data_IF_114135614251
#
_entry.id   IF_114135614251
#
_cell.length_a   1.000
_cell.length_b   1.000
_cell.length_c   1.000
_cell.angle_alpha   90.00
_cell.angle_beta   90.00
_cell.angle_gamma   90.00
#
_symmetry.space_group_name_H-M   'P 1'
#
loop_
_entity.id
_entity.type
_entity.pdbx_description
1 polymer ?
#
# COMPACT_ATOMS: atom_id res chain seq x y z
N UNK A 1 -16.58 -40.98 -13.12
CA UNK A 1 -16.52 -39.88 -13.28
C UNK A 1 -16.29 -38.90 -11.99
N UNK A 2 -15.28 -39.21 -12.18
CA UNK A 2 -14.13 -38.24 -11.00
C UNK A 2 -14.72 -36.53 -11.22
N UNK A 3 -15.71 -35.72 -10.20
CA UNK A 3 -15.84 -34.44 -10.15
C UNK A 3 -14.49 -34.61 -9.33
N UNK A 4 -13.81 -33.62 -10.42
CA UNK A 4 -12.62 -32.44 -10.00
C UNK A 4 -12.77 -31.54 -8.83
N UNK A 5 -12.66 -31.74 -7.47
CA UNK A 5 -12.93 -30.69 -6.96
C UNK A 5 -12.74 -29.22 -7.60
N UNK A 6 -13.39 -28.47 -7.65
CA UNK A 6 -12.94 -26.88 -8.55
C UNK A 6 -11.91 -26.06 -7.49
N UNK A 7 -11.89 -26.44 -6.33
CA UNK A 7 -11.10 -25.76 -4.76
C UNK A 7 -10.49 -26.56 -4.32
N UNK A 8 -9.22 -26.42 -3.34
CA UNK A 8 -8.71 -27.48 -2.58
C UNK A 8 -9.91 -27.96 -1.34
N UNK A 9 -9.75 -29.04 -0.76
CA UNK A 9 -10.39 -29.25 0.60
C UNK A 9 -9.12 -29.26 1.76
N UNK A 10 -8.90 -28.12 2.54
CA UNK A 10 -7.64 -27.75 3.42
C UNK A 10 -8.41 -28.69 4.23
N UNK A 11 -9.16 -28.84 5.11
CA UNK A 11 -9.68 -30.03 6.32
C UNK A 11 -9.51 -31.60 5.99
N UNK A 12 -9.43 -31.95 4.58
CA UNK A 12 -8.92 -33.82 4.03
C UNK A 12 -7.79 -33.14 3.96
N UNK A 13 -6.90 -32.43 3.61
CA UNK A 13 -5.73 -32.18 2.92
C UNK A 13 -5.09 -31.88 4.77
N UNK A 14 -5.43 -31.77 5.55
CA UNK A 14 -4.81 -31.15 6.97
C UNK A 14 -5.06 -33.25 7.82
N UNK A 15 -5.74 -33.63 7.51
CA UNK A 15 -6.15 -34.97 7.98
C UNK A 15 -5.68 -35.88 7.16
N UNK A 16 -4.64 -35.75 6.23
CA UNK A 16 -4.05 -36.52 5.25
C UNK A 16 -3.13 -37.61 6.05
N UNK A 17 -2.96 -38.92 6.03
CA UNK A 17 -2.18 -39.11 6.92
C UNK A 17 -0.09 -38.87 6.55
N UNK A 18 -0.25 -38.41 5.07
CA UNK A 18 0.94 -37.90 4.68
C UNK A 18 1.04 -36.58 4.56
N UNK A 19 0.00 -35.96 5.09
CA UNK A 19 0.60 -34.78 5.47
C UNK A 19 2.19 -34.22 5.63
N UNK A 20 3.02 -33.36 5.24
CA UNK A 20 4.23 -32.90 5.49
C UNK A 20 5.14 -33.75 4.28
N UNK A 21 4.65 -34.96 4.17
CA UNK A 21 5.36 -36.11 3.06
C UNK A 21 5.87 -34.63 1.76
N UNK A 22 7.02 -35.34 0.68
CA UNK A 22 7.12 -34.17 -0.30
C UNK A 22 6.14 -34.74 -1.40
N UNK A 23 5.20 -35.56 -1.32
CA UNK A 23 4.52 -35.96 -2.78
C UNK A 23 3.04 -35.00 -2.07
N UNK A 24 2.98 -34.78 -0.61
CA UNK A 24 1.81 -33.82 -0.27
C UNK A 24 2.18 -32.32 -0.58
N UNK A 25 3.34 -31.76 -0.18
CA UNK A 25 3.70 -30.89 -0.15
C UNK A 25 4.14 -30.41 -2.15
N UNK A 26 4.58 -31.45 -3.04
CA UNK A 26 4.06 -31.01 -3.84
C UNK A 26 2.57 -30.96 -4.83
N UNK A 27 1.50 -32.01 -4.42
CA UNK A 27 0.09 -31.58 -4.43
C UNK A 27 0.16 -30.21 -4.29
N UNK A 28 0.04 -29.26 -2.49
CA UNK A 28 0.78 -27.92 -2.05
C UNK A 28 0.62 -27.01 -3.31
N UNK A 29 2.02 -27.34 -3.68
CA UNK A 29 2.53 -26.57 -4.81
C UNK A 29 1.32 -26.35 -5.69
N UNK A 30 0.75 -27.25 -6.78
CA UNK A 30 -0.11 -27.33 -7.59
C UNK A 30 -1.11 -26.09 -7.26
N UNK A 31 -1.58 -26.55 -6.00
CA UNK A 31 -2.66 -25.56 -5.72
C UNK A 31 -2.10 -24.00 -5.70
N UNK A 32 -0.93 -23.84 -5.23
CA UNK A 32 -0.85 -22.56 -4.92
C UNK A 32 -1.07 -22.01 -3.33
N UNK A 33 -0.32 -21.06 -2.87
CA UNK A 33 -1.07 -21.28 -0.95
C UNK A 33 -0.65 -19.13 -0.88
N UNK A 34 -1.95 -18.59 -0.27
CA UNK A 34 -2.38 -19.52 0.28
C UNK A 34 -3.73 -20.41 -0.28
N UNK A 35 -3.68 -21.60 0.53
CA UNK A 35 -5.24 -22.42 -0.12
C UNK A 35 -6.67 -21.53 0.01
N UNK A 36 -7.39 -21.03 -0.99
CA UNK A 36 -8.98 -20.72 -0.73
C UNK A 36 -9.87 -21.36 -1.30
N UNK A 37 -10.91 -21.49 -0.21
CA UNK A 37 -11.82 -22.28 -0.28
C UNK A 37 -13.56 -21.73 0.44
N UNK A 38 -14.09 -21.35 -0.80
CA UNK A 38 -15.83 -20.68 -0.53
C UNK A 38 -15.62 -21.38 0.55
N UNK A 39 -16.74 -20.44 1.45
CA UNK A 39 -17.46 -20.73 2.41
C UNK A 39 -18.97 -20.03 2.47
N UNK A 40 -19.09 -18.99 2.00
CA UNK A 40 -20.29 -18.59 1.41
C UNK A 40 -20.11 -17.96 0.01
N UNK A 41 -21.15 -16.92 -0.61
CA UNK A 41 -21.07 -16.11 -1.73
C UNK A 41 -20.21 -14.75 -1.73
N UNK A 42 -20.01 -14.81 0.03
CA UNK A 42 -19.26 -13.08 -0.47
C UNK A 42 -18.01 -13.38 0.10
N UNK A 43 -17.66 -15.02 1.19
CA UNK A 43 -16.63 -15.29 2.08
C UNK A 43 -15.83 -16.17 1.42
N UNK A 44 -14.67 -16.54 1.65
CA UNK A 44 -13.60 -17.57 1.72
C UNK A 44 -12.59 -17.86 2.72
N UNK A 45 -12.44 -19.38 3.08
CA UNK A 45 -11.06 -19.56 4.26
C UNK A 45 -9.91 -19.54 3.48
N UNK A 46 -9.21 -18.84 4.10
CA UNK A 46 -7.88 -19.03 3.99
C UNK A 46 -6.81 -19.97 4.44
N UNK A 47 -6.65 -21.07 3.96
CA UNK A 47 -5.03 -21.83 5.16
C UNK A 47 -3.73 -21.25 4.44
N UNK A 48 -3.12 -20.58 5.27
CA UNK A 48 -1.81 -20.10 5.08
C UNK A 48 -1.11 -21.59 5.81
N UNK A 49 0.41 -22.00 4.60
CA UNK A 49 0.91 -23.26 5.10
C UNK A 49 2.23 -22.79 4.97
N UNK A 50 3.54 -23.40 5.91
CA UNK A 50 4.58 -22.91 5.66
C UNK A 50 5.74 -24.67 6.38
N UNK A 51 6.43 -24.37 5.26
CA UNK A 51 7.32 -26.06 5.32
C UNK A 51 8.49 -25.39 6.31
N UNK A 52 8.65 -26.24 7.79
CA UNK A 52 9.77 -25.87 8.20
C UNK A 52 10.88 -26.61 7.50
N UNK A 53 11.89 -25.99 7.67
CA UNK A 53 13.29 -27.08 6.90
C UNK A 53 13.72 -27.92 7.63
N UNK A 54 14.39 -28.98 7.24
CA UNK A 54 14.41 -30.14 7.77
C UNK A 54 16.35 -29.53 8.91
N UNK A 55 16.14 -29.45 9.89
CA UNK A 55 17.39 -29.17 10.57
C UNK A 55 18.41 -30.37 10.64
N UNK A 56 19.78 -29.45 10.00
CA UNK A 56 20.70 -30.40 10.84
C UNK A 56 20.90 -30.17 11.93
N UNK A 57 21.90 -31.48 12.35
CA UNK A 57 21.90 -31.93 14.03
C UNK A 57 22.22 -31.10 15.30
N UNK A 58 22.33 -30.05 14.81
CA UNK A 58 22.95 -28.68 15.70
C UNK A 58 22.07 -27.10 15.84
N UNK A 59 21.40 -27.25 15.08
CA UNK A 59 20.23 -25.61 14.52
C UNK A 59 19.49 -25.77 15.80
N UNK A 60 19.42 -24.60 15.80
CA UNK A 60 17.68 -24.73 16.80
C UNK A 60 16.64 -24.70 16.48
N UNK A 61 15.86 -25.34 17.10
CA UNK A 61 14.42 -25.56 16.61
C UNK A 61 13.47 -24.43 16.22
N UNK A 62 12.47 -23.99 15.32
CA UNK A 62 11.73 -22.91 15.81
C UNK A 62 10.48 -23.06 16.84
N UNK A 63 10.33 -22.19 17.58
CA UNK A 63 9.72 -22.35 18.52
C UNK A 63 7.95 -22.14 18.41
N UNK A 64 7.83 -20.89 18.00
CA UNK A 64 6.88 -20.32 17.03
C UNK A 64 7.05 -19.75 15.42
N UNK A 65 6.04 -19.84 15.09
CA UNK A 65 5.89 -19.18 13.51
C UNK A 65 4.36 -18.05 13.30
N UNK A 66 5.11 -16.86 13.20
CA UNK A 66 4.42 -15.71 13.46
C UNK A 66 3.61 -15.11 12.60
N UNK A 67 2.52 -14.34 11.60
CA UNK A 67 1.83 -14.26 10.85
C UNK A 67 1.47 -13.03 10.16
N UNK A 68 2.31 -12.25 9.55
CA UNK A 68 0.92 -11.18 9.39
C UNK A 68 0.76 -10.89 7.97
N UNK A 69 -0.68 -10.80 8.32
CA UNK A 69 -1.64 -10.28 7.00
C UNK A 69 -1.79 -9.40 7.21
N UNK A 70 -1.75 -8.37 6.30
CA UNK A 70 -2.10 -7.11 6.49
C UNK A 70 -3.88 -6.94 6.30
N UNK A 71 -4.17 -6.14 7.04
CA UNK A 71 -5.81 -5.69 7.32
C UNK A 71 -6.42 -7.50 8.51
N UNK A 72 -6.11 -8.55 8.24
CA UNK A 72 -6.66 -9.41 9.02
C UNK A 72 -5.70 -9.49 9.95
N UNK A 73 -4.07 -9.19 10.56
CA UNK A 73 -3.68 -9.76 12.02
C UNK A 73 -3.12 -8.46 12.11
N UNK A 74 -2.95 -8.35 13.31
CA UNK A 74 -2.58 -7.44 14.61
C UNK A 74 -1.64 -7.27 14.69
N UNK A 75 -0.45 -6.37 13.76
CA UNK A 75 0.96 -6.56 14.94
C UNK A 75 1.22 -5.83 15.78
N UNK A 76 -0.01 -4.96 16.27
CA UNK A 76 0.11 -4.16 17.28
C UNK A 76 -0.29 -4.93 18.64
N UNK A 77 -0.90 -6.15 18.52
CA UNK A 77 -1.28 -7.04 19.63
C UNK A 77 0.36 -7.46 20.47
N UNK A 78 -0.10 -7.77 21.87
CA UNK A 78 0.53 -8.50 22.99
C UNK A 78 0.52 -9.91 22.40
N UNK A 79 -0.68 -10.57 21.98
CA UNK A 79 -0.72 -11.80 21.67
C UNK A 79 -0.76 -12.15 19.70
N UNK A 80 0.25 -11.65 19.30
CA UNK A 80 0.25 -11.85 17.78
C UNK A 80 -0.10 -13.10 17.04
N UNK A 81 -0.91 -12.81 16.01
CA UNK A 81 -1.43 -14.58 15.59
C UNK A 81 -0.25 -15.31 15.26
N UNK A 82 -0.40 -16.63 15.32
CA UNK A 82 0.59 -17.19 15.34
C UNK A 82 0.43 -18.97 14.48
N UNK A 83 1.00 -19.70 13.40
CA UNK A 83 0.62 -20.48 13.34
C UNK A 83 1.08 -21.55 14.17
N UNK A 84 -0.30 -22.67 13.74
CA UNK A 84 0.05 -24.01 14.95
C UNK A 84 0.88 -25.60 13.96
N UNK A 85 1.52 -25.50 14.76
CA UNK A 85 2.39 -27.34 14.07
C UNK A 85 1.14 -28.33 14.15
N UNK A 86 1.24 -29.06 12.70
CA UNK A 86 0.59 -30.13 12.26
C UNK A 86 1.19 -31.32 12.97
N UNK A 87 0.39 -31.21 14.08
CA UNK A 87 1.01 -32.76 14.48
C UNK A 87 2.71 -32.59 15.01
N UNK A 88 3.22 -34.15 14.44
CA UNK A 88 5.03 -33.82 14.68
C UNK A 88 5.52 -33.36 13.08
N UNK A 89 4.87 -33.06 12.54
CA UNK A 89 5.43 -33.15 10.93
C UNK A 89 5.77 -31.57 10.88
N UNK A 90 6.82 -30.85 10.10
CA UNK A 90 7.38 -30.04 10.09
C UNK A 90 6.43 -29.04 9.00
N UNK A 91 4.89 -29.21 9.04
CA UNK A 91 3.48 -28.44 8.39
C UNK A 91 3.56 -27.65 9.27
N UNK A 92 3.70 -26.60 9.14
CA UNK A 92 2.73 -25.41 10.08
C UNK A 92 1.46 -24.50 9.51
N UNK A 93 0.39 -24.01 10.11
CA UNK A 93 0.02 -23.47 8.90
C UNK A 93 -1.64 -22.67 10.35
N UNK A 94 -2.12 -21.70 9.74
CA UNK A 94 -3.22 -21.02 10.04
C UNK A 94 -3.92 -20.75 8.91
N UNK A 95 -5.84 -20.79 9.85
CA UNK A 95 -6.92 -20.13 8.68
C UNK A 95 -7.44 -18.91 9.19
N UNK A 96 -7.99 -18.05 8.23
CA UNK A 96 -8.36 -16.92 8.41
C UNK A 96 -9.93 -16.85 7.07
N UNK A 97 -10.94 -16.31 7.82
CA UNK A 97 -11.90 -16.01 7.01
C UNK A 97 -11.79 -14.60 6.44
N UNK A 98 -12.21 -14.49 5.22
CA UNK A 98 -11.93 -13.34 4.71
C UNK A 98 -13.52 -12.85 3.66
N UNK A 99 -13.51 -11.75 3.14
CA UNK A 99 -14.44 -11.45 1.92
C UNK A 99 -13.80 -11.76 0.83
N UNK A 100 -14.56 -12.43 -0.45
CA UNK A 100 -14.29 -12.95 -1.01
C UNK A 100 -13.44 -12.40 -2.60
N UNK A 101 -13.53 -11.00 -2.33
CA UNK A 101 -13.16 -9.62 -2.50
C UNK A 101 -11.50 -8.79 -2.06
N UNK A 102 -10.58 -10.13 -1.71
CA UNK A 102 -9.90 -9.42 -0.43
C UNK A 102 -8.64 -9.47 -1.20
N UNK A 103 -8.23 -8.71 -0.85
CA UNK A 103 -6.39 -8.22 -1.44
C UNK A 103 -5.69 -7.97 -0.23
N UNK A 104 -4.28 -8.53 -0.08
CA UNK A 104 -3.78 -7.80 0.87
C UNK A 104 -1.63 -8.99 0.85
N UNK A 105 -0.77 -8.18 1.69
CA UNK A 105 0.35 -8.40 1.78
C UNK A 105 0.40 -9.62 3.27
N UNK A 106 0.96 -10.68 2.94
CA UNK A 106 1.87 -11.45 3.85
C UNK A 106 3.00 -12.22 4.22
N UNK A 107 3.52 -12.11 5.34
CA UNK A 107 4.80 -12.88 5.24
C UNK A 107 4.38 -13.88 6.32
N UNK A 108 5.82 -15.09 6.57
CA UNK A 108 6.01 -15.15 7.76
C UNK A 108 7.26 -15.24 8.47
N UNK A 109 6.96 -15.30 9.93
CA UNK A 109 7.98 -14.87 10.53
C UNK A 109 8.52 -16.21 12.11
N UNK A 110 9.40 -17.16 11.43
CA UNK A 110 10.00 -18.60 12.04
C UNK A 110 10.35 -18.09 12.59
N UNK A 111 10.64 -18.28 14.13
CA UNK A 111 10.97 -17.71 15.34
C UNK A 111 11.93 -19.16 16.62
N UNK A 112 12.99 -18.87 16.60
CA UNK A 112 13.08 -19.52 18.02
C UNK A 112 13.18 -18.86 19.44
N UNK A 113 12.74 -19.86 20.37
CA UNK A 113 12.53 -19.51 21.52
C UNK A 113 12.96 -17.77 22.39
N UNK A 114 14.36 -17.83 21.88
CA UNK A 114 15.18 -16.56 22.11
C UNK A 114 14.33 -15.20 21.82
N UNK A 115 13.33 -15.52 20.59
CA UNK A 115 13.22 -14.30 19.96
C UNK A 115 11.48 -14.22 19.93
N UNK A 116 11.16 -15.07 20.64
CA UNK A 116 9.52 -15.13 20.88
C UNK A 116 9.18 -13.54 22.14
N UNK A 117 8.34 -13.30 22.07
CA UNK A 117 7.44 -11.96 22.40
C UNK A 117 7.90 -12.21 24.15
N UNK A 118 8.71 -11.60 24.89
CA UNK A 118 8.47 -11.43 26.49
C UNK A 118 8.37 -9.96 26.99
N UNK A 119 7.14 -9.38 27.17
CA UNK A 119 6.87 -8.17 27.76
C UNK A 119 7.36 -7.94 28.72
N UNK A 120 8.05 -7.18 29.36
CA UNK A 120 8.79 -6.64 30.85
C UNK A 120 7.39 -6.13 31.33
N UNK A 121 7.49 -6.52 33.03
CA UNK A 121 7.07 -5.47 33.66
C UNK A 121 6.97 -4.05 33.40
N UNK A 122 5.86 -3.24 33.56
CA UNK A 122 5.93 -2.13 33.39
C UNK A 122 4.91 -1.14 32.94
N UNK A 123 4.50 -0.04 32.64
CA UNK A 123 3.16 0.70 32.41
C UNK A 123 3.32 -0.25 31.14
N UNK A 124 1.92 0.73 30.88
CA UNK A 124 1.12 -0.14 29.57
C UNK A 124 1.89 0.64 28.15
N UNK A 125 2.31 1.96 28.57
CA UNK A 125 3.35 2.38 27.76
C UNK A 125 4.98 1.85 27.20
N UNK A 126 5.69 1.97 28.14
CA UNK A 126 6.42 0.97 28.13
C UNK A 126 6.08 -0.36 27.85
N UNK A 127 5.17 -1.19 28.10
CA UNK A 127 5.03 -2.23 27.01
C UNK A 127 4.74 -2.18 25.88
N UNK A 128 3.80 -1.37 25.12
CA UNK A 128 3.35 -0.91 23.91
C UNK A 128 4.90 -0.78 23.22
N UNK A 129 5.49 0.17 23.67
CA UNK A 129 6.82 0.44 23.29
C UNK A 129 8.03 -0.58 22.92
N UNK A 130 8.17 -1.72 24.00
CA UNK A 130 8.63 -3.06 23.88
C UNK A 130 8.03 -3.81 23.22
N UNK A 131 7.08 -4.14 23.00
CA UNK A 131 6.01 -5.23 21.95
C UNK A 131 6.34 -4.42 20.22
N UNK A 132 6.57 -3.01 19.92
CA UNK A 132 6.50 -2.48 18.93
C UNK A 132 8.44 -3.08 18.48
N UNK A 133 9.15 -2.39 19.70
CA UNK A 133 10.54 -2.88 18.86
C UNK A 133 11.22 -4.57 19.02
N UNK A 134 10.33 -5.07 19.57
CA UNK A 134 10.36 -6.59 19.25
C UNK A 134 9.68 -6.98 17.81
N UNK A 135 8.00 -6.45 17.63
CA UNK A 135 8.20 -6.63 16.23
C UNK A 135 8.74 -6.16 15.17
N UNK A 136 9.66 -4.83 15.24
CA UNK A 136 10.35 -4.35 14.28
C UNK A 136 11.42 -5.04 13.81
N UNK A 137 12.41 -5.86 15.61
CA UNK A 137 13.14 -6.98 15.33
C UNK A 137 12.67 -8.09 14.12
N UNK A 138 11.48 -8.55 14.75
CA UNK A 138 10.61 -9.71 13.80
C UNK A 138 10.63 -9.54 12.20
N UNK A 139 10.24 -8.13 11.70
CA UNK A 139 10.61 -8.14 10.43
C UNK A 139 11.82 -8.36 9.75
N UNK A 140 13.27 -8.52 10.44
CA UNK A 140 14.21 -8.92 9.60
C UNK A 140 14.58 -10.76 9.42
N UNK A 141 13.10 -11.54 10.03
CA UNK A 141 12.98 -12.52 9.78
C UNK A 141 11.77 -12.94 8.85
N UNK A 142 11.14 -11.64 8.15
CA UNK A 142 10.13 -11.90 7.30
C UNK A 142 10.88 -12.62 5.89
N UNK A 143 9.87 -13.97 5.88
CA UNK A 143 9.72 -14.93 4.80
C UNK A 143 8.48 -14.38 3.65
N UNK A 144 8.79 -14.43 2.78
CA UNK A 144 7.83 -15.14 1.07
C UNK A 144 7.48 -16.48 1.34
N UNK A 145 6.15 -16.57 1.08
CA UNK A 145 5.22 -17.87 0.79
C UNK A 145 5.79 -18.33 -0.28
N UNK A 146 7.17 -19.34 -0.30
CA UNK A 146 7.58 -20.16 -1.70
C UNK A 146 6.56 -21.15 -2.54
N UNK A 147 5.09 -21.05 -2.04
CA UNK A 147 4.34 -22.16 -2.61
C UNK A 147 3.16 -21.13 -3.21
N UNK A 148 3.58 -19.88 -2.87
CA UNK A 148 2.33 -18.77 -3.88
C UNK A 148 3.11 -18.49 -4.91
N UNK A 149 1.84 -18.66 -5.98
CA UNK A 149 2.11 -18.60 -7.57
C UNK A 149 2.18 -17.14 -8.20
N UNK A 150 1.82 -16.07 -7.34
CA UNK A 150 2.03 -14.75 -7.40
C UNK A 150 3.80 -14.54 -6.90
N UNK A 151 4.13 -13.63 -8.03
CA UNK A 151 5.83 -13.22 -7.53
C UNK A 151 5.84 -12.83 -6.05
N UNK A 152 6.65 -12.49 -5.83
CA UNK A 152 7.02 -11.34 -4.31
C UNK A 152 6.98 -9.97 -4.53
N UNK A 153 6.42 -9.41 -4.13
CA UNK A 153 6.43 -7.82 -4.02
C UNK A 153 7.13 -6.79 -2.89
N UNK A 154 7.77 -5.79 -3.21
CA UNK A 154 8.53 -4.92 -2.01
C UNK A 154 7.56 -4.83 -1.41
N UNK A 155 7.83 -4.47 0.10
CA UNK A 155 7.58 -3.50 0.85
C UNK A 155 7.95 -2.65 0.64
N UNK A 156 7.36 -1.52 1.73
CA UNK A 156 7.24 -0.32 1.90
C UNK A 156 8.99 -0.46 2.26
N UNK A 157 9.57 -1.03 3.20
CA UNK A 157 11.21 -1.30 3.58
C UNK A 157 11.39 -1.81 2.61
N UNK A 158 11.53 -2.32 1.47
CA UNK A 158 12.39 -3.15 0.49
C UNK A 158 12.50 -4.40 0.61
N UNK A 159 11.71 -5.19 1.88
CA UNK A 159 11.51 -6.72 1.92
C UNK A 159 10.18 -7.19 0.94
N UNK A 160 10.75 -8.21 0.82
CA UNK A 160 9.66 -9.43 -0.01
C UNK A 160 8.31 -9.87 0.41
N UNK A 161 7.17 -9.57 0.46
CA UNK A 161 5.92 -9.59 0.44
C UNK A 161 5.50 -10.76 -0.54
N UNK A 162 4.77 -11.75 0.05
CA UNK A 162 3.59 -12.04 -0.97
C UNK A 162 2.51 -12.12 -0.68
N UNK A 163 1.85 -12.68 -2.04
CA UNK A 163 0.33 -11.49 -2.15
C UNK A 163 -0.62 -12.35 -2.14
N UNK A 164 -2.38 -12.18 -1.53
CA UNK A 164 -3.34 -12.53 -1.46
C UNK A 164 -4.12 -12.04 -2.67
N UNK A 165 -4.93 -12.23 -4.04
CA UNK A 165 -5.32 -11.97 -4.86
C UNK A 165 -6.52 -12.76 -4.80
N UNK A 166 -7.72 -12.45 -3.89
CA UNK A 166 -8.86 -12.71 -4.74
C UNK A 166 -9.73 -12.92 -5.87
N UNK A 167 -10.61 -14.07 -6.17
CA UNK A 167 -10.71 -14.05 -7.65
C UNK A 167 -11.81 -12.32 -7.55
N UNK A 168 -12.67 -11.98 -6.70
CA UNK A 168 -13.61 -10.89 -7.01
C UNK A 168 -12.81 -9.53 -6.29
N UNK A 169 -11.54 -9.51 -5.83
CA UNK A 169 -10.80 -8.39 -5.99
C UNK A 169 -10.56 -7.72 -7.12
N UNK A 170 -10.98 -6.44 -6.36
CA UNK A 170 -10.74 -5.10 -7.75
C UNK A 170 -9.33 -5.33 -9.26
N UNK A 171 -9.42 -5.84 -10.20
CA UNK A 171 -9.00 -6.02 -10.65
C UNK A 171 -7.51 -5.42 -10.90
N UNK A 172 -6.41 -5.27 -11.13
CA UNK A 172 -4.98 -4.56 -10.82
C UNK A 172 -4.29 -5.26 -12.80
N UNK A 173 -4.91 -5.09 -13.43
CA UNK A 173 -4.40 -5.60 -14.77
C UNK A 173 -3.17 -4.78 -15.26
N UNK A 174 -2.84 -3.78 -14.86
CA UNK A 174 -1.60 -3.36 -15.21
C UNK A 174 -0.48 -3.71 -14.46
N UNK A 175 -0.83 -4.58 -13.74
CA UNK A 175 0.46 -5.49 -12.65
C UNK A 175 0.92 -6.76 -12.88
N UNK A 176 -0.48 -7.28 -13.33
CA UNK A 176 -0.18 -8.91 -14.03
C UNK A 176 1.00 -9.19 -14.35
N UNK A 177 1.91 -8.50 -15.23
CA UNK A 177 2.94 -9.06 -15.89
C UNK A 177 3.67 -9.01 -14.68
N UNK A 178 4.11 -8.29 -13.60
CA UNK A 178 5.11 -8.41 -12.67
C UNK A 178 4.54 -9.28 -12.03
N UNK A 179 3.14 -9.93 -11.25
CA UNK A 179 2.95 -10.90 -10.65
C UNK A 179 3.28 -12.34 -11.10
N UNK A 180 2.99 -12.60 -12.59
CA UNK A 180 3.30 -13.29 -13.62
C UNK A 180 5.18 -13.31 -13.00
N UNK A 181 5.97 -12.20 -12.40
CA UNK A 181 7.60 -12.76 -12.44
C UNK A 181 8.13 -11.78 -13.56
N UNK A 182 7.47 -11.24 -14.35
CA UNK A 182 8.31 -10.40 -15.37
C UNK A 182 8.53 -9.39 -14.49
N UNK A 183 10.14 -8.56 -15.60
CA UNK A 183 10.30 -7.39 -15.53
C UNK A 183 10.17 -6.48 -16.19
N UNK A 184 9.61 -5.31 -15.42
CA UNK A 184 9.26 -4.50 -16.70
C UNK A 184 10.65 -3.17 -16.81
N UNK A 185 11.48 -3.17 -17.81
CA UNK A 185 12.28 -1.97 -17.77
C UNK A 185 12.61 -0.97 -17.97
N UNK A 186 12.79 -0.28 -17.07
CA UNK A 186 12.90 1.41 -17.21
C UNK A 186 13.50 1.68 -18.34
N UNK A 187 13.02 2.52 -18.97
CA UNK A 187 13.46 3.29 -20.32
C UNK A 187 14.54 4.32 -19.30
N UNK A 188 15.59 4.06 -19.29
CA UNK A 188 16.95 5.03 -18.80
C UNK A 188 17.21 6.58 -19.50
N UNK A 189 16.98 6.55 -20.41
CA UNK A 189 16.67 7.88 -21.73
C UNK A 189 15.81 8.57 -21.29
N UNK A 190 14.65 7.98 -21.10
CA UNK A 190 13.78 8.78 -20.68
C UNK A 190 13.42 9.28 -18.71
N UNK A 191 14.29 8.86 -18.09
CA UNK A 191 14.33 8.42 -16.80
C UNK A 191 15.69 10.11 -16.53
N UNK A 192 15.57 10.90 -15.65
CA UNK A 192 16.72 11.64 -15.21
C UNK A 192 16.49 12.16 -13.47
N UNK A 193 16.95 11.52 -12.76
CA UNK A 193 17.32 11.76 -11.29
C UNK A 193 18.16 12.83 -10.86
N UNK A 194 17.64 13.71 -10.32
CA UNK A 194 17.94 15.32 -9.59
C UNK A 194 18.32 15.06 -8.01
N UNK A 195 19.02 16.05 -7.85
CA UNK A 195 19.02 16.19 -6.25
C UNK A 195 18.22 17.59 -5.82
N UNK A 196 17.06 17.73 -5.38
CA UNK A 196 16.58 18.70 -5.20
C UNK A 196 17.12 19.35 -3.48
N UNK A 197 17.70 20.50 -3.79
CA UNK A 197 18.19 21.18 -2.84
C UNK A 197 17.36 22.44 -2.09
N UNK A 198 16.37 22.61 -1.31
CA UNK A 198 15.48 23.26 -0.87
C UNK A 198 16.14 24.52 0.21
N UNK A 199 16.06 25.41 -0.13
CA UNK A 199 16.30 26.32 0.71
C UNK A 199 15.26 26.40 1.38
N UNK A 200 14.25 26.68 1.65
CA UNK A 200 12.92 27.06 2.11
C UNK A 200 12.37 26.00 3.54
N UNK A 201 13.20 24.55 3.01
CA UNK A 201 12.75 23.46 3.60
C UNK A 201 14.44 22.70 4.84
N UNK A 202 15.41 23.94 4.19
CA UNK A 202 16.65 23.74 4.64
C UNK A 202 17.21 21.87 4.48
N UNK A 203 16.81 21.31 3.62
CA UNK A 203 17.48 20.20 2.93
C UNK A 203 17.56 19.58 1.46
N UNK A 204 18.02 18.31 1.43
CA UNK A 204 18.06 18.06 0.19
C UNK A 204 17.57 16.51 -0.48
N UNK A 205 17.05 16.10 -0.81
CA UNK A 205 16.37 14.79 -1.09
C UNK A 205 16.58 14.54 -3.08
N UNK A 206 16.13 13.36 -3.40
CA UNK A 206 16.44 12.24 -4.92
C UNK A 206 14.62 13.18 -5.45
N UNK A 207 14.56 13.07 -6.59
CA UNK A 207 13.71 13.27 -7.42
C UNK A 207 13.85 12.66 -8.47
N UNK A 208 13.16 11.75 -9.17
CA UNK A 208 13.28 10.96 -10.12
C UNK A 208 12.01 11.78 -11.22
N UNK A 209 12.24 12.22 -12.44
CA UNK A 209 11.35 12.71 -13.39
C UNK A 209 11.36 11.71 -14.70
N UNK A 210 10.10 11.16 -15.36
CA UNK A 210 10.11 10.37 -15.87
C UNK A 210 9.12 10.52 -16.91
N UNK A 211 9.10 11.13 -18.21
CA UNK A 211 8.36 11.21 -19.00
C UNK A 211 7.83 9.81 -20.00
N UNK A 212 6.88 9.27 -20.00
CA UNK A 212 5.90 8.34 -21.34
C UNK A 212 6.11 9.20 -22.80
N UNK A 213 6.33 7.43 -23.21
CA UNK A 213 6.19 7.83 -25.44
C UNK A 213 4.92 8.72 -25.98
N UNK A 214 5.10 9.88 -26.34
CA UNK A 214 3.88 10.12 -27.29
C UNK A 214 4.38 11.19 -28.09
N UNK A 215 3.47 11.67 -28.98
CA UNK A 215 3.38 13.02 -29.76
C UNK A 215 2.92 14.23 -29.19
N UNK A 216 2.29 13.84 -28.43
CA UNK A 216 2.25 15.49 -27.62
C UNK A 216 3.00 16.41 -27.57
N UNK A 217 2.48 17.61 -27.75
CA UNK A 217 3.92 18.68 -27.24
C UNK A 217 4.19 18.26 -25.76
N UNK A 218 5.58 18.73 -25.76
CA UNK A 218 6.24 18.61 -24.31
C UNK A 218 5.54 19.32 -23.50
N UNK A 219 5.36 20.80 -23.73
CA UNK A 219 4.68 21.65 -23.02
C UNK A 219 3.00 21.54 -22.69
N UNK A 220 2.53 20.74 -23.39
CA UNK A 220 1.04 20.17 -23.06
C UNK A 220 1.17 19.07 -22.51
N UNK A 221 2.40 18.17 -22.20
CA UNK A 221 2.11 17.22 -20.96
C UNK A 221 1.53 16.90 -20.26
N UNK A 222 0.36 16.12 -19.21
CA UNK A 222 -0.24 16.43 -18.32
C UNK A 222 0.91 16.11 -17.23
N UNK A 223 0.84 16.65 -15.80
CA UNK A 223 2.19 16.53 -14.67
C UNK A 223 1.09 15.56 -14.04
N UNK A 224 2.33 15.00 -13.34
CA UNK A 224 1.27 13.84 -12.31
C UNK A 224 2.67 14.20 -11.16
N UNK A 225 2.97 14.69 -9.70
CA UNK A 225 3.52 14.54 -9.14
C UNK A 225 3.18 13.30 -7.97
N UNK A 226 4.09 12.22 -7.76
CA UNK A 226 3.79 11.57 -6.83
C UNK A 226 5.00 11.44 -5.91
N UNK A 227 4.44 11.35 -4.74
CA UNK A 227 4.96 11.25 -3.15
C UNK A 227 5.22 10.00 -2.50
N UNK A 228 6.26 9.55 -1.78
CA UNK A 228 6.86 8.66 -1.19
C UNK A 228 7.19 8.03 -2.97
N UNK A 229 8.20 9.01 -3.07
CA UNK A 229 8.47 8.78 -4.86
C UNK A 229 9.75 7.90 -4.79
N UNK A 230 10.92 7.48 -3.78
CA UNK A 230 11.95 6.22 -3.41
C UNK A 230 10.75 5.23 -3.50
N UNK A 231 9.16 5.30 -3.27
CA UNK A 231 9.39 3.80 -3.02
C UNK A 231 8.73 3.03 -4.48
N UNK A 232 7.88 4.36 -5.21
CA UNK A 232 7.41 4.11 -6.34
C UNK A 232 8.68 4.26 -7.64
N UNK A 233 9.93 4.58 -7.72
CA UNK A 233 10.85 4.84 -8.62
C UNK A 233 12.14 3.14 -7.90
N UNK A 234 11.94 2.74 -6.50
CA UNK A 234 13.08 1.89 -6.62
C UNK A 234 12.82 0.48 -5.58
N UNK A 235 11.62 0.83 -5.00
CA UNK A 235 10.65 -0.86 -4.17
C UNK A 235 9.68 -1.14 -5.14
N UNK A 236 8.70 -0.48 -5.73
CA UNK A 236 8.04 -0.67 -7.16
C UNK A 236 8.13 -0.10 -8.10
N UNK A 237 8.87 -0.54 -8.65
CA UNK A 237 8.94 0.16 -9.91
C UNK A 237 7.75 0.72 -10.72
N UNK A 238 7.58 2.04 -10.87
CA UNK A 238 6.14 2.02 -11.50
C UNK A 238 6.55 2.49 -13.39
N UNK A 239 7.32 2.62 -13.69
CA UNK A 239 7.74 3.56 -14.84
C UNK A 239 7.32 2.53 -15.88
N UNK A 240 7.73 1.10 -16.33
CA UNK A 240 7.01 0.61 -17.23
C UNK A 240 6.00 0.17 -17.36
N UNK A 241 5.17 -0.04 -16.05
CA UNK A 241 3.83 -0.32 -15.77
C UNK A 241 3.10 1.35 -16.47
N UNK A 242 3.89 2.63 -16.08
CA UNK A 242 3.56 4.05 -16.60
C UNK A 242 3.11 3.81 -18.77
N UNK A 243 4.61 3.19 -19.05
CA UNK A 243 4.73 3.25 -20.38
C UNK A 243 3.90 1.97 -21.27
N UNK A 244 3.35 0.88 -20.58
CA UNK A 244 2.53 -0.15 -20.80
C UNK A 244 1.54 0.65 -20.74
N UNK A 245 0.63 1.35 -20.20
CA UNK A 245 -0.54 1.98 -19.78
C UNK A 245 -0.53 3.03 -21.10
N UNK A 246 0.50 3.81 -20.87
CA UNK A 246 0.69 4.98 -22.18
C UNK A 246 0.56 3.70 -23.89
N UNK A 247 1.41 3.61 -24.00
CA UNK A 247 1.78 2.44 -25.05
C UNK A 247 0.26 2.08 -25.69
N UNK A 248 -0.57 1.52 -24.71
CA UNK A 248 -1.50 1.23 -25.01
C UNK A 248 -2.80 1.62 -24.76
N UNK A 249 -3.06 3.22 -25.02
CA UNK A 249 -3.79 4.03 -25.12
C UNK A 249 -4.38 4.34 -24.28
N UNK A 250 -4.34 3.81 -22.72
CA UNK A 250 -4.99 4.38 -21.83
C UNK A 250 -4.52 5.15 -21.02
N UNK A 251 -3.41 6.13 -20.87
CA UNK A 251 -2.82 7.36 -20.52
C UNK A 251 -2.32 7.66 -21.42
N UNK A 252 -2.02 9.23 -21.15
CA UNK A 252 -1.95 10.54 -22.27
C UNK A 252 -0.19 10.33 -21.81
N UNK A 253 0.69 10.58 -22.52
CA UNK A 253 1.93 10.71 -22.51
C UNK A 253 2.08 12.10 -21.64
N UNK A 254 2.25 11.73 -20.46
CA UNK A 254 2.86 12.66 -18.94
C UNK A 254 4.10 12.56 -18.39
N UNK A 255 3.96 13.59 -17.69
CA UNK A 255 5.67 14.05 -16.79
C UNK A 255 5.33 13.45 -15.41
N UNK A 256 5.93 12.48 -14.96
CA UNK A 256 5.91 12.08 -13.47
C UNK A 256 6.93 12.57 -12.64
N UNK A 257 6.49 13.13 -11.87
CA UNK A 257 7.84 13.47 -10.18
C UNK A 257 7.33 12.87 -9.11
N UNK A 258 8.56 12.04 -9.09
CA UNK A 258 8.46 11.35 -7.83
C UNK A 258 9.28 11.93 -7.01
N UNK A 259 8.91 11.85 -5.98
CA UNK A 259 9.80 13.15 -4.69
C UNK A 259 10.07 12.04 -3.30
N UNK A 260 11.15 11.96 -3.09
CA UNK A 260 11.83 11.43 -2.27
C UNK A 260 11.43 11.83 -0.92
N UNK A 261 11.09 10.89 0.44
CA UNK A 261 10.67 11.53 1.62
C UNK A 261 12.17 11.82 3.02
N UNK A 262 13.23 11.89 1.84
CA UNK A 262 14.27 11.78 3.14
C UNK A 262 14.31 10.69 3.69
N UNK A 263 13.91 10.62 5.12
CA UNK A 263 13.31 10.00 5.90
C UNK A 263 12.17 9.89 6.88
N UNK A 264 11.69 9.18 7.28
CA UNK A 264 10.56 8.93 8.43
C UNK A 264 10.53 9.76 9.26
N UNK A 265 10.97 10.40 10.09
CA UNK A 265 11.09 11.94 10.69
C UNK A 265 10.82 13.18 9.69
N UNK A 266 11.56 13.19 8.83
CA UNK A 266 10.94 14.55 7.58
C UNK A 266 10.19 14.03 7.09
N UNK A 267 9.65 12.95 6.60
CA UNK A 267 7.99 12.80 6.31
C UNK A 267 7.05 13.51 6.86
N UNK A 268 6.96 12.50 8.66
CA UNK A 268 6.21 12.94 9.02
C UNK A 268 6.01 14.38 9.62
N UNK A 269 7.10 15.46 9.18
CA UNK A 269 7.23 17.06 9.15
C UNK A 269 6.32 17.71 8.12
N UNK A 270 6.77 16.66 6.77
CA UNK A 270 6.43 18.03 5.83
C UNK A 270 5.45 17.44 4.75
N UNK A 271 4.94 16.62 5.24
CA UNK A 271 3.87 15.61 4.36
C UNK A 271 2.16 16.26 5.04
N UNK A 272 2.22 15.63 6.50
CA UNK A 272 1.05 16.51 7.03
C UNK A 272 0.67 17.93 7.01
N UNK A 273 -0.05 18.58 6.13
CA UNK A 273 -0.64 19.70 6.13
C UNK A 273 0.34 20.87 6.19
N UNK A 274 2.20 20.90 5.32
CA UNK A 274 2.46 22.01 5.46
C UNK A 274 2.35 22.30 4.78
N UNK A 275 2.88 23.96 4.76
CA UNK A 275 2.34 24.83 3.70
C UNK A 275 3.84 25.06 2.97
N UNK A 276 5.39 25.42 3.96
CA UNK A 276 6.33 25.53 3.47
C UNK A 276 6.75 24.18 2.23
N UNK A 277 6.45 22.90 2.50
CA UNK A 277 6.68 21.73 1.82
C UNK A 277 6.23 22.39 0.64
N UNK A 278 4.58 22.78 0.10
CA UNK A 278 4.30 22.91 -1.03
C UNK A 278 4.42 24.07 -1.77
N UNK A 279 5.09 25.28 -1.21
CA UNK A 279 5.52 26.19 -1.54
C UNK A 279 7.26 26.21 -2.13
N UNK A 280 7.89 25.20 -1.29
CA UNK A 280 9.50 24.59 -2.01
C UNK A 280 8.95 24.20 -2.85
N UNK A 281 8.31 22.93 -3.48
CA UNK A 281 7.80 22.72 -4.38
C UNK A 281 7.50 23.53 -5.31
N UNK A 282 6.78 24.41 -5.51
CA UNK A 282 6.41 24.84 -6.50
C UNK A 282 7.19 26.01 -6.71
N UNK A 283 7.97 26.92 -5.84
CA UNK A 283 8.67 28.23 -6.10
C UNK A 283 10.16 27.64 -6.59
N UNK A 284 10.65 25.83 -6.09
CA UNK A 284 11.68 25.80 -6.34
C UNK A 284 12.45 24.48 -7.29
N UNK A 285 11.20 23.63 -6.79
CA UNK A 285 11.19 22.51 -7.50
C UNK A 285 11.01 22.39 -8.75
N UNK A 286 9.40 22.90 -9.30
CA UNK A 286 8.95 22.64 -10.69
C UNK A 286 9.50 23.34 -11.31
N UNK A 287 9.86 24.46 -11.16
CA UNK A 287 10.96 25.19 -11.87
C UNK A 287 11.83 24.27 -12.88
N UNK A 288 12.77 23.59 -11.89
CA UNK A 288 13.82 23.11 -12.10
C UNK A 288 13.82 21.87 -12.91
N UNK A 289 12.24 20.88 -12.98
CA UNK A 289 11.90 19.94 -13.46
C UNK A 289 11.50 20.68 -14.83
N UNK A 290 10.59 21.71 -15.30
CA UNK A 290 10.06 22.59 -16.31
C UNK A 290 11.68 22.96 -17.24
N UNK A 291 12.32 22.94 -16.84
CA UNK A 291 13.78 23.19 -17.59
C UNK A 291 14.19 22.28 -17.95
N UNK A 292 14.07 20.55 -17.62
CA UNK A 292 14.64 19.79 -17.95
C UNK A 292 13.40 19.00 -18.79
N UNK A 293 12.40 18.77 -18.58
CA UNK A 293 11.08 18.38 -18.77
C UNK A 293 9.96 18.91 -19.15
N UNK A 294 9.57 20.17 -19.64
CA UNK A 294 8.69 20.75 -20.39
C UNK A 294 7.01 20.24 -19.90
N UNK A 295 6.24 20.40 -19.04
CA UNK A 295 5.09 19.72 -19.22
C UNK A 295 3.86 21.20 -19.14
N UNK A 296 2.67 20.74 -18.32
CA UNK A 296 1.40 21.70 -18.62
C UNK A 296 1.65 22.75 -17.65
N UNK A 297 1.25 24.04 -17.37
CA UNK A 297 0.61 24.39 -16.44
C UNK A 297 -0.57 24.66 -16.01
N UNK A 298 -2.01 24.24 -16.63
CA UNK A 298 -3.30 23.81 -16.73
C UNK A 298 -3.53 22.87 -15.05
N UNK A 299 -3.79 23.49 -14.34
CA UNK A 299 -4.49 22.60 -12.69
C UNK A 299 -5.23 21.65 -13.67
N UNK A 300 -6.35 21.80 -14.71
CA UNK A 300 -7.13 20.36 -14.44
C UNK A 300 -6.23 19.28 -15.07
N UNK A 301 -4.73 19.65 -15.68
CA UNK A 301 -3.94 18.16 -16.03
C UNK A 301 -2.73 18.59 -14.99
N UNK A 302 -2.88 18.67 -14.14
CA UNK A 302 -2.07 18.35 -12.93
C UNK A 302 -2.48 17.64 -11.93
N UNK A 303 -1.83 16.69 -11.28
CA UNK A 303 -1.97 15.97 -10.06
C UNK A 303 -0.84 15.61 -9.60
N UNK A 304 -1.80 15.73 -8.48
CA UNK A 304 -1.16 15.00 -6.87
C UNK A 304 -1.12 13.92 -6.31
N UNK A 305 -0.57 13.03 -6.15
CA UNK A 305 -1.27 11.33 -6.02
C UNK A 305 -0.17 11.26 -4.77
N UNK A 306 -0.71 10.59 -3.67
CA UNK A 306 0.02 9.95 -2.19
C UNK A 306 -0.90 8.84 -1.38
N UNK A 307 -0.35 8.67 -0.36
CA UNK A 307 -0.84 7.23 0.05
C UNK A 307 -0.64 7.94 1.78
N UNK A 308 -1.34 7.70 2.76
CA UNK A 308 -0.98 8.03 4.09
C UNK A 308 -0.92 9.17 4.31
N UNK A 309 0.06 9.89 5.06
CA UNK A 309 0.08 11.04 5.32
C UNK A 309 0.36 11.54 3.61
N UNK A 310 1.03 10.82 2.66
CA UNK A 310 0.46 11.53 1.31
C UNK A 310 -0.37 11.86 -0.10
N UNK A 311 -1.64 11.28 1.08
CA UNK A 311 -2.83 11.08 0.53
C UNK A 311 -3.51 12.47 1.43
N UNK A 312 -3.11 12.18 2.82
CA UNK A 312 -3.47 14.01 3.43
C UNK A 312 -2.93 14.87 2.42
N UNK A 313 -1.61 14.80 2.58
CA UNK A 313 -0.71 15.91 1.85
C UNK A 313 -1.53 16.34 0.27
N UNK A 314 -1.53 15.54 -0.54
CA UNK A 314 -1.91 15.45 -2.20
C UNK A 314 -3.29 16.34 -1.60
N UNK A 315 -4.21 15.90 -0.86
CA UNK A 315 -5.88 16.86 -1.07
C UNK A 315 -5.35 17.86 0.00
N UNK A 316 -4.35 18.19 0.83
CA UNK A 316 -4.10 19.46 0.95
C UNK A 316 -3.79 20.77 0.17
N UNK A 317 -2.94 20.10 -0.72
CA UNK A 317 -1.99 20.74 -1.75
C UNK A 317 -3.64 21.07 -3.00
N UNK A 318 -3.76 20.31 -3.25
CA UNK A 318 -5.11 20.49 -4.38
C UNK A 318 -6.59 21.59 -3.61
N UNK A 319 -6.67 21.57 -2.36
CA UNK A 319 -7.40 22.27 -1.85
C UNK A 319 -6.60 23.84 -1.56
N UNK A 320 -6.06 23.82 -1.53
CA UNK A 320 -4.49 25.54 -0.89
C UNK A 320 -4.48 25.67 -2.32
N UNK A 321 -4.04 25.31 -3.35
CA UNK A 321 -3.68 25.77 -4.46
C UNK A 321 -4.02 25.30 -5.43
N UNK A 322 -5.92 25.37 -5.70
CA UNK A 322 -6.22 24.71 -6.92
C UNK A 322 -6.10 25.18 -8.20
N UNK A 323 -5.44 26.02 -8.55
CA UNK A 323 -5.03 26.88 -10.00
C UNK A 323 -3.73 26.22 -10.21
N UNK A 324 -3.36 25.65 -9.53
CA UNK A 324 -1.58 25.04 -9.79
C UNK A 324 -2.34 23.16 -9.82
N UNK A 325 -2.80 22.62 -8.81
CA UNK A 325 -3.09 21.11 -8.15
C UNK A 325 -4.84 20.83 -8.37
N UNK A 326 -5.12 20.75 -10.02
CA UNK A 326 -6.48 20.59 -10.40
C UNK A 326 -7.28 19.36 -9.69
N UNK A 327 -6.30 18.25 -9.73
CA UNK A 327 -6.25 17.15 -9.50
C UNK A 327 -5.44 16.03 -8.35
N UNK A 328 -6.26 15.90 -7.66
CA UNK A 328 -6.60 14.89 -6.42
C UNK A 328 -6.20 13.44 -6.12
N UNK A 329 -5.29 12.52 -6.46
CA UNK A 329 -5.37 11.32 -5.84
C UNK A 329 -5.20 11.12 -4.48
N UNK A 330 -5.85 10.32 -3.89
CA UNK A 330 -5.41 10.21 -2.01
C UNK A 330 -5.90 9.13 -1.95
N UNK A 331 -5.11 8.16 -1.47
CA UNK A 331 -5.32 7.26 -1.18
C UNK A 331 -4.95 6.65 0.22
N UNK A 332 -5.97 6.32 1.07
CA UNK A 332 -5.79 5.56 2.55
C UNK A 332 -5.35 7.10 3.20
N UNK A 333 -6.23 8.37 2.81
CA UNK A 333 -5.85 9.60 3.52
C UNK A 333 -5.36 9.40 5.34
N UNK A 334 -4.60 9.87 5.61
CA UNK A 334 -4.44 10.24 6.83
C UNK A 334 -4.93 11.67 7.51
N UNK A 335 -6.26 11.25 7.24
CA UNK A 335 -7.36 12.84 7.88
C UNK A 335 -7.91 13.04 8.87
N UNK A 336 -7.35 12.12 10.44
CA UNK A 336 -7.26 11.74 11.63
C UNK A 336 -6.26 12.97 12.24
N UNK A 337 -5.15 13.38 11.37
CA UNK A 337 -4.11 14.32 11.68
C UNK A 337 -4.90 16.09 12.41
N UNK A 338 -4.58 16.83 13.33
CA UNK A 338 -2.97 16.10 14.18
C UNK A 338 -3.55 15.39 15.42
N UNK A 339 -4.48 14.95 15.59
CA UNK A 339 -4.75 14.00 17.19
C UNK A 339 -4.89 12.66 16.73
N UNK A 340 -3.82 12.14 16.93
CA UNK A 340 -3.97 10.72 17.25
C UNK A 340 -5.01 9.83 18.43
N UNK A 341 -4.82 10.85 19.51
CA UNK A 341 -5.87 10.45 20.45
C UNK A 341 -7.59 10.65 20.42
N UNK A 342 -7.74 11.30 19.40
CA UNK A 342 -9.01 11.68 18.71
C UNK A 342 -9.50 10.79 18.07
N UNK A 343 -8.02 10.07 16.74
CA UNK A 343 -8.19 8.68 16.24
C UNK A 343 -9.17 7.70 16.90
N UNK A 344 -8.34 7.43 18.43
CA UNK A 344 -9.00 6.29 19.49
C UNK A 344 -10.26 6.75 19.60
N UNK A 345 -10.42 8.15 20.06
CA UNK A 345 -12.09 8.64 20.02
C UNK A 345 -12.99 8.31 19.24
N UNK A 346 -12.72 8.60 18.06
CA UNK A 346 -13.73 8.04 16.66
C UNK A 346 -13.75 6.51 16.98
N UNK A 347 -12.99 5.51 16.86
CA UNK A 347 -13.20 4.27 17.05
C UNK A 347 -14.10 3.81 18.25
N UNK A 348 -13.33 4.40 19.19
CA UNK A 348 -14.85 4.14 20.44
C UNK A 348 -16.23 4.97 20.28
N UNK A 349 -16.74 5.65 19.37
CA UNK A 349 -17.28 6.21 19.06
C UNK A 349 -18.17 7.41 19.53
N UNK A 350 -16.71 8.02 20.25
CA UNK A 350 -17.18 9.21 21.00
C UNK A 350 -16.64 10.37 20.55
N UNK A 351 -16.10 10.65 19.93
CA UNK A 351 -15.40 11.56 18.77
C UNK A 351 -16.17 12.81 18.24
N UNK A 352 -16.60 13.79 18.74
CA UNK A 352 -17.55 14.44 17.36
C UNK A 352 -16.43 15.20 16.48
N UNK A 353 -15.39 15.15 16.52
CA UNK A 353 -14.17 15.87 15.90
C UNK A 353 -13.45 14.99 14.89
N UNK A 354 -13.82 15.44 13.87
CA UNK A 354 -13.14 14.95 12.36
C UNK A 354 -11.80 15.14 12.53
N UNK A 355 -11.17 14.69 11.74
CA UNK A 355 -9.60 15.32 12.06
C UNK A 355 -9.58 17.38 11.17
N UNK A 356 -8.59 17.77 11.10
CA UNK A 356 -8.12 18.93 11.36
C UNK A 356 -8.84 19.84 9.50
N UNK A 357 -8.12 18.61 8.44
CA UNK A 357 -8.36 19.27 6.99
C UNK A 357 -9.96 19.00 6.97
N UNK A 358 -10.41 17.62 7.59
CA UNK A 358 -12.22 17.90 7.28
C UNK A 358 -12.61 19.01 7.65
N UNK A 359 -12.23 19.63 8.70
CA UNK A 359 -13.08 20.58 9.51
C UNK A 359 -12.88 21.71 8.55
N UNK A 360 -11.53 21.98 8.25
CA UNK A 360 -11.45 22.84 6.82
C UNK A 360 -12.05 22.96 5.97
N UNK A 361 -12.85 21.72 5.18
CA UNK A 361 -13.11 21.81 4.22
C UNK A 361 -14.83 22.53 4.68
N UNK A 362 -15.34 22.18 5.81
CA UNK A 362 -16.71 22.57 5.75
C UNK A 362 -16.66 23.78 6.49
N UNK A 363 -15.54 23.92 6.76
CA UNK A 363 -15.40 26.09 7.15
C UNK A 363 -15.42 26.37 5.79
N UNK A 364 -15.33 25.98 4.49
CA UNK A 364 -15.02 26.73 3.05
C UNK A 364 -14.19 26.70 2.30
N UNK A 365 -12.92 25.77 3.07
CA UNK A 365 -11.69 25.82 2.63
C UNK A 365 -12.30 24.76 0.74
N UNK A 366 -11.67 25.46 -0.10
CA UNK A 366 -11.81 25.04 -1.60
C UNK A 366 -13.02 24.97 -2.13
N UNK A 367 -14.13 25.83 -1.68
CA UNK A 367 -15.62 25.93 -1.99
C UNK A 367 -15.42 26.45 -3.15
N UNK A 368 -14.52 27.65 -3.60
CA UNK A 368 -14.49 28.22 -4.83
C UNK A 368 -13.92 27.83 -5.83
N UNK A 369 -13.81 26.45 -6.12
CA UNK A 369 -12.91 26.27 -7.16
C UNK A 369 -12.91 24.42 -6.55
N UNK A 370 -14.32 23.96 -7.63
CA UNK A 370 -13.66 22.57 -7.33
C UNK A 370 -12.72 21.70 -8.30
N UNK A 371 -12.02 20.60 -7.24
CA UNK A 371 -11.07 19.60 -8.20
C UNK A 371 -11.31 18.17 -8.28
N UNK A 372 -11.10 18.11 -9.51
CA UNK A 372 -11.47 16.59 -9.54
C UNK A 372 -10.49 15.25 -8.93
N UNK A 373 -11.25 14.88 -8.00
CA UNK A 373 -10.55 13.94 -6.78
C UNK A 373 -10.93 12.81 -7.11
N UNK A 374 -10.02 11.69 -7.19
CA UNK A 374 -9.99 9.97 -7.15
C UNK A 374 -9.12 9.91 -5.80
N UNK A 375 -10.63 9.18 -4.79
CA UNK A 375 -9.97 8.57 -3.59
C UNK A 375 -10.26 7.63 -2.83
N UNK A 376 -9.86 6.46 -1.98
CA UNK A 376 -9.94 5.20 -2.10
C UNK A 376 -9.36 5.26 0.04
N UNK A 377 -10.32 3.95 0.43
CA UNK A 377 -9.70 3.73 1.82
C UNK A 377 -9.74 2.12 1.69
N UNK A 378 -9.26 1.44 2.54
CA UNK A 378 -9.79 0.07 2.72
C UNK A 378 -10.60 -0.32 3.84
N UNK A 379 -11.58 -1.20 3.51
CA UNK A 379 -12.67 -1.60 4.64
C UNK A 379 -12.05 -2.42 5.91
N UNK A 380 -10.66 -2.39 5.32
CA UNK A 380 -10.09 -3.42 6.94
C UNK A 380 -8.95 -2.67 7.70
N UNK A 381 -9.14 -0.90 6.99
CA UNK A 381 -8.12 -0.11 7.86
C UNK A 381 -8.64 0.98 9.23
N UNK A 382 -9.83 0.01 9.64
CA UNK A 382 -10.34 1.03 10.77
C UNK A 382 -10.46 2.27 10.77
N UNK A 383 -9.62 2.84 11.99
CA UNK A 383 -10.25 4.65 11.44
C UNK A 383 -10.13 5.37 10.42
N UNK A 384 -8.89 4.86 9.65
CA UNK A 384 -8.71 5.36 8.15
C UNK A 384 -9.58 5.25 7.66
N UNK A 385 -10.33 4.51 7.26
CA UNK A 385 -11.50 3.69 6.83
C UNK A 385 -12.98 5.31 7.00
N UNK A 386 -12.77 5.21 8.25
CA UNK A 386 -13.64 5.98 9.01
C UNK A 386 -13.58 7.39 8.75
N UNK A 387 -12.14 7.83 8.65
CA UNK A 387 -12.01 9.56 8.41
C UNK A 387 -11.83 9.92 6.96
N UNK A 388 -11.72 8.93 6.33
CA UNK A 388 -12.19 8.50 4.88
C UNK A 388 -13.35 9.11 4.00
N UNK A 389 -14.52 8.14 5.00
CA UNK A 389 -16.10 8.29 4.86
C UNK A 389 -16.25 9.87 5.25
N UNK A 390 -15.92 10.35 5.99
CA UNK A 390 -16.07 11.41 6.57
C UNK A 390 -15.39 12.66 5.77
N UNK A 391 -14.09 12.67 5.45
CA UNK A 391 -13.60 13.76 4.45
C UNK A 391 -14.49 13.53 3.10
N UNK A 392 -14.83 12.31 2.52
CA UNK A 392 -15.86 12.22 1.19
C UNK A 392 -17.04 12.94 1.82
N UNK A 393 -17.61 12.91 2.74
CA UNK A 393 -18.93 13.90 2.63
C UNK A 393 -18.57 15.13 2.78
N UNK A 394 -17.72 15.64 3.53
CA UNK A 394 -17.19 16.79 3.27
C UNK A 394 -17.18 17.13 1.99
N UNK A 395 -16.47 16.67 1.19
CA UNK A 395 -15.66 17.09 -0.51
C UNK A 395 -16.69 17.30 -0.99
N UNK A 396 -17.82 16.17 -0.89
CA UNK A 396 -19.44 16.09 -1.75
C UNK A 396 -19.74 17.15 -1.54
N UNK A 397 -20.17 17.86 -0.28
CA UNK A 397 -21.04 19.01 0.34
C UNK A 397 -20.30 19.63 -0.07
N UNK A 398 -19.04 20.21 -0.50
CA UNK A 398 -18.54 21.87 -1.06
C UNK A 398 -17.95 21.42 -2.35
N UNK A 399 -18.66 20.49 -3.14
CA UNK A 399 -19.15 20.57 -4.74
C UNK A 399 -18.21 20.10 -5.52
N UNK A 400 -16.61 19.60 -4.94
CA UNK A 400 -15.86 18.67 -5.93
C UNK A 400 -16.38 17.68 -6.28
N UNK A 401 -15.63 17.40 -7.53
CA UNK A 401 -16.10 16.23 -8.29
C UNK A 401 -15.44 15.00 -7.95
N UNK A 402 -16.04 13.75 -7.01
CA UNK A 402 -15.32 13.17 -6.53
C UNK A 402 -15.86 11.43 -6.70
N UNK A 403 -14.82 10.94 -7.34
CA UNK A 403 -14.68 9.35 -7.10
C UNK A 403 -14.65 8.64 -5.72
N UNK A 404 -15.15 8.42 -5.03
CA UNK A 404 -14.99 7.64 -3.76
C UNK A 404 -15.04 6.16 -3.95
N UNK A 405 -14.40 5.48 -4.07
CA UNK A 405 -14.33 3.66 -3.53
C UNK A 405 -13.66 3.31 -2.67
N UNK A 406 -13.83 2.33 -2.24
CA UNK A 406 -13.47 1.27 -0.81
C UNK A 406 -13.45 -0.17 -1.16
N UNK A 407 -11.55 -0.58 -0.87
CA UNK A 407 -11.62 -1.89 -1.50
C UNK A 407 -11.65 -2.74 -0.21
N UNK A 408 -11.57 -3.91 -0.71
CA UNK A 408 -11.56 -5.02 0.72
C UNK A 408 -10.09 -5.53 1.04
N UNK A 409 -8.98 -4.50 1.43
CA UNK A 409 -7.99 -4.73 2.26
C UNK A 409 -7.29 -3.63 3.45
N UNK A 410 -6.47 -4.01 3.66
CA UNK A 410 -5.74 -3.01 4.80
C UNK A 410 -4.94 -1.72 4.64
N UNK A 411 -3.86 -0.89 5.54
CA UNK A 411 -3.14 -0.09 4.82
C UNK A 411 -2.11 -0.42 4.22
N UNK A 412 -1.96 -1.12 3.25
CA UNK A 412 -1.35 -1.96 2.28
C UNK A 412 -0.93 -1.47 0.72
N UNK A 413 0.40 -1.23 0.50
CA UNK A 413 1.17 -1.26 -0.95
C UNK A 413 0.81 -1.59 -2.08
N UNK A 414 0.33 -2.54 -1.50
CA UNK A 414 -0.47 -4.15 -2.30
C UNK A 414 -1.76 -3.61 -3.48
N UNK A 415 -2.97 -2.89 -2.36
CA UNK A 415 -3.48 -2.54 -2.19
C UNK A 415 -3.52 -1.17 -3.20
N UNK A 416 -2.91 -0.24 -2.71
CA UNK A 416 -2.16 1.16 -3.61
C UNK A 416 -2.00 1.38 -4.94
N UNK A 417 -1.41 -0.28 -5.04
CA UNK A 417 -0.60 0.18 -6.62
C UNK A 417 -1.90 0.09 -7.60
N UNK A 418 -2.92 -0.66 -7.49
CA UNK A 418 -3.61 -0.43 -8.20
C UNK A 418 -4.80 0.39 -8.50
N UNK A 419 -4.66 1.16 -7.19
CA UNK A 419 -6.19 2.58 -7.33
C UNK A 419 -4.93 3.43 -7.85
N UNK A 420 -3.68 3.22 -7.62
CA UNK A 420 -2.79 4.74 -8.13
C UNK A 420 -3.03 4.28 -9.90
N UNK A 421 -2.92 3.23 -10.84
CA UNK A 421 -3.15 3.60 -11.93
C UNK A 421 -4.50 3.76 -12.49
N UNK A 422 -5.35 3.35 -11.16
CA UNK A 422 -7.22 3.74 -11.78
C UNK A 422 -7.04 4.83 -11.41
N UNK A 423 -7.19 5.87 -10.67
CA UNK A 423 -7.04 7.70 -10.33
C UNK A 423 -6.38 8.04 -11.36
N UNK A 424 -4.98 7.69 -11.88
CA UNK A 424 -4.44 8.10 -13.46
C UNK A 424 -5.07 8.22 -14.44
N UNK A 425 -5.66 6.58 -14.47
CA UNK A 425 -6.64 6.64 -15.73
C UNK A 425 -8.11 7.40 -15.55
N UNK A 426 -8.79 7.49 -14.09
CA UNK A 426 -9.98 8.48 -14.84
C UNK A 426 -9.55 10.16 -14.61
N UNK A 427 -8.27 10.65 -13.63
CA UNK A 427 -7.79 11.65 -13.82
C UNK A 427 -7.14 12.55 -15.44
N UNK A 428 -6.68 11.61 -15.57
CA UNK A 428 -5.72 11.97 -16.86
C UNK A 428 -6.09 11.81 -18.04
N UNK A 429 -6.70 10.99 -17.94
CA UNK A 429 -7.39 10.41 -19.37
C UNK A 429 -8.44 11.39 -19.87
N UNK A 430 -8.61 11.55 -21.47
CA UNK A 430 -9.04 12.54 -22.36
C UNK A 430 -10.52 11.62 -22.07
#
# INVERSE_FOLDING_TARGET
VSTTNEHPDSQRLLADPLAGSESWWQQIAQWGTPLVEPISEDKVRLTFLWREPVAEADEPTYSRVYIDVNGVTDHHSTHPETLQRLGQTHVWYWQAEVESDFRGSYSFMPVTAEHCLNLPEGTPQERRQAQRNWWISLMDLAQNDPFNHTAPHASYRGRALSAVHLADAIPQTAWQPIDAGQQLPTDTQRLQLITWHSELLGNSRNVWIYHTHGTADNAERPLAILLDGQYWATRQPIFGVLDNETDAGRLPASVYVLIDIIDQPHRSVELPCNQDFWQALQTELLPQVAALQPFTDQASRTLVAGQSFGGLASLYAGLHWPQRFGCVLSQSGSFWWPDVDNFKALTAGTAERQGWLTEQVYQGLGNDHPLDIFMEAGRREDVIYQVNEAMSAALRQAGHRLHYRIYAGGHDSLCWRGGLIDGLHRLLAY
#
